data_IF_653593063548
#
_entry.id   IF_653593063548
#
_cell.length_a   1.000
_cell.length_b   1.000
_cell.length_c   1.000
_cell.angle_alpha   90.00
_cell.angle_beta   90.00
_cell.angle_gamma   90.00
#
_symmetry.space_group_name_H-M   'P 1'
#
loop_
_entity.id
_entity.type
_entity.pdbx_description
1 polymer ?
#
# COMPACT_ATOMS: atom_id res chain seq x y z
N UNK A 1 6.51 -2.54 -30.66
CA UNK A 1 5.80 -2.88 -29.29
C UNK A 1 6.47 -2.03 -28.27
N UNK A 2 5.63 -0.92 -27.62
CA UNK A 2 5.53 0.24 -26.53
C UNK A 2 6.97 -0.38 -25.72
N UNK A 3 6.58 -1.76 -24.92
CA UNK A 3 7.67 -2.17 -24.44
C UNK A 3 9.23 -1.85 -24.63
N UNK A 4 9.42 -2.21 -25.94
CA UNK A 4 10.67 -2.26 -26.44
C UNK A 4 11.57 -1.07 -26.91
N UNK A 5 10.08 -0.14 -27.21
CA UNK A 5 11.32 1.40 -26.70
C UNK A 5 11.13 1.82 -25.67
N UNK A 6 10.29 1.93 -24.96
CA UNK A 6 10.85 1.99 -23.33
C UNK A 6 12.01 1.49 -22.55
N UNK A 7 12.40 0.36 -22.83
CA UNK A 7 13.12 -0.50 -22.11
C UNK A 7 14.75 0.24 -23.41
N UNK A 8 14.60 0.55 -24.42
CA UNK A 8 15.70 0.97 -25.27
C UNK A 8 15.78 2.37 -24.68
N UNK A 9 15.13 3.33 -24.81
CA UNK A 9 15.33 4.85 -24.09
C UNK A 9 15.36 4.25 -22.47
N UNK A 10 15.72 3.28 -21.38
CA UNK A 10 15.65 3.35 -20.58
C UNK A 10 14.87 3.47 -19.12
N UNK A 11 13.32 3.93 -19.94
CA UNK A 11 12.63 4.21 -18.78
C UNK A 11 12.33 2.54 -18.08
N UNK A 12 11.80 2.84 -16.96
CA UNK A 12 11.86 1.77 -15.67
C UNK A 12 10.52 2.12 -15.26
N UNK A 13 9.77 1.05 -15.05
CA UNK A 13 8.03 1.36 -14.77
C UNK A 13 8.40 1.29 -13.21
N UNK A 14 7.41 2.16 -12.26
CA UNK A 14 7.17 2.73 -11.35
C UNK A 14 5.65 2.36 -10.89
N UNK A 15 5.28 2.14 -9.88
CA UNK A 15 4.13 1.83 -9.47
C UNK A 15 3.70 3.04 -8.90
N UNK A 16 2.79 4.18 -8.61
CA UNK A 16 2.06 4.65 -8.30
C UNK A 16 1.25 4.38 -7.33
N UNK A 17 2.61 5.08 -6.15
CA UNK A 17 1.83 5.06 -4.62
C UNK A 17 0.81 6.32 -4.38
N UNK A 18 -0.41 5.67 -4.06
CA UNK A 18 -1.31 6.35 -3.17
C UNK A 18 -1.23 6.59 -1.94
N UNK A 19 -0.56 7.46 -1.22
CA UNK A 19 -0.57 7.31 0.24
C UNK A 19 -1.67 8.31 0.51
N UNK A 20 -2.37 8.22 1.78
CA UNK A 20 -2.68 8.47 2.23
C UNK A 20 -1.95 9.67 3.47
N UNK A 21 -2.48 11.15 3.01
CA UNK A 21 -2.05 12.23 4.00
C UNK A 21 -2.04 11.89 5.58
N UNK A 22 -0.95 11.99 6.59
CA UNK A 22 -1.09 12.23 7.97
C UNK A 22 -1.55 13.24 8.67
N UNK A 23 -2.11 13.43 9.24
CA UNK A 23 -2.33 14.26 10.39
C UNK A 23 -0.99 14.42 11.38
N UNK A 24 -0.82 15.24 11.86
CA UNK A 24 0.07 15.55 13.36
C UNK A 24 0.19 14.82 14.39
N UNK A 25 -1.57 13.95 14.69
CA UNK A 25 -1.78 13.57 15.66
C UNK A 25 -1.46 12.02 15.04
N UNK A 26 -1.51 11.43 13.89
CA UNK A 26 -1.35 10.13 13.68
C UNK A 26 -0.05 9.46 13.45
N UNK A 27 1.00 10.16 13.63
CA UNK A 27 2.23 9.33 14.05
C UNK A 27 2.24 9.04 15.19
N UNK A 28 1.14 9.72 16.41
CA UNK A 28 1.86 9.33 17.81
C UNK A 28 0.85 8.18 18.29
N UNK A 29 -0.69 8.23 17.55
CA UNK A 29 -2.01 7.20 17.19
C UNK A 29 -1.38 5.83 16.96
N UNK A 30 -0.81 5.59 15.97
CA UNK A 30 -0.07 4.75 15.57
C UNK A 30 0.56 3.91 16.21
N UNK A 31 1.59 4.72 16.77
CA UNK A 31 3.05 4.39 17.18
C UNK A 31 2.02 3.66 18.57
N UNK A 32 1.67 4.23 19.37
CA UNK A 32 0.58 4.10 20.62
C UNK A 32 -0.13 2.42 20.15
N UNK A 33 -0.75 2.55 19.10
CA UNK A 33 -1.42 1.10 18.59
C UNK A 33 -0.30 -0.06 18.73
N UNK A 34 0.72 0.29 17.87
CA UNK A 34 2.02 -0.76 17.94
C UNK A 34 2.16 -1.01 19.11
N UNK A 35 2.60 0.09 19.86
CA UNK A 35 3.18 -0.32 21.76
C UNK A 35 1.38 -1.51 21.78
N UNK A 36 0.58 -1.06 22.24
CA UNK A 36 -0.47 -1.64 22.18
C UNK A 36 -0.18 -2.97 21.82
N UNK A 37 -0.38 -3.27 20.64
CA UNK A 37 -0.89 -4.85 20.25
C UNK A 37 0.30 -5.39 20.21
N UNK A 38 1.64 -4.96 20.29
CA UNK A 38 2.41 -5.97 21.14
C UNK A 38 2.42 -6.10 22.03
N UNK A 39 2.27 -5.65 23.13
CA UNK A 39 2.09 -5.93 24.59
C UNK A 39 1.19 -7.26 24.93
N UNK A 40 -0.43 -6.92 23.54
CA UNK A 40 -1.44 -8.05 23.65
C UNK A 40 -0.93 -9.37 23.58
N UNK A 41 0.08 -9.32 22.55
CA UNK A 41 0.73 -10.47 21.98
C UNK A 41 1.30 -11.09 22.48
N UNK A 42 2.03 -10.48 23.16
CA UNK A 42 3.37 -11.12 24.00
C UNK A 42 2.77 -11.28 25.82
N UNK A 43 0.94 -11.04 26.48
CA UNK A 43 0.61 -11.07 27.19
C UNK A 43 -0.03 -13.04 26.61
N UNK A 44 -0.85 -12.78 25.37
CA UNK A 44 -1.71 -13.83 25.03
C UNK A 44 -1.15 -14.51 23.84
N UNK A 45 -0.76 -15.70 23.90
CA UNK A 45 -0.18 -16.47 22.50
C UNK A 45 -1.30 -16.59 21.61
N UNK A 46 -2.49 -16.72 21.99
CA UNK A 46 -3.40 -17.28 21.02
C UNK A 46 -4.25 -15.75 20.25
N UNK A 47 -3.46 -14.79 21.09
CA UNK A 47 -4.66 -12.97 20.81
C UNK A 47 -4.95 -12.57 19.38
N UNK A 48 -3.52 -13.46 18.49
CA UNK A 48 -3.76 -13.14 16.96
C UNK A 48 -4.73 -13.90 16.30
N UNK A 49 -4.46 -15.08 17.27
CA UNK A 49 -5.90 -16.28 16.53
C UNK A 49 -7.33 -16.39 16.66
N UNK A 50 -7.70 -15.34 17.37
CA UNK A 50 -8.85 -14.67 18.13
C UNK A 50 -8.97 -13.95 17.37
N UNK A 51 -8.67 -12.88 16.28
CA UNK A 51 -9.04 -11.76 15.36
C UNK A 51 -8.95 -12.41 13.91
N UNK A 52 -10.70 -11.73 13.81
CA UNK A 52 -10.89 -11.94 12.15
C UNK A 52 -11.40 -10.57 11.71
N UNK A 53 -10.15 -10.20 10.82
CA UNK A 53 -10.03 -8.77 10.24
C UNK A 53 -10.79 -8.88 9.34
N UNK A 54 -11.79 -7.76 8.32
CA UNK A 54 -12.91 -7.50 7.75
C UNK A 54 -12.24 -6.54 7.23
N UNK A 55 -12.46 -6.09 6.21
CA UNK A 55 -12.33 -4.99 4.84
C UNK A 55 -13.83 -5.29 3.45
N UNK A 56 -13.69 -3.77 3.27
CA UNK A 56 -14.69 -3.99 1.96
C UNK A 56 -13.70 -3.57 0.76
N UNK A 57 -13.85 -4.42 -0.41
CA UNK A 57 -13.49 -3.84 -1.57
C UNK A 57 -14.48 -3.48 -2.73
N UNK A 58 -14.35 -2.52 -3.61
CA UNK A 58 -15.57 -2.09 -4.40
C UNK A 58 -14.86 -2.54 -5.75
N UNK A 59 -15.59 -3.03 -6.26
CA UNK A 59 -14.86 -3.74 -7.77
C UNK A 59 -15.90 -3.03 -9.21
N UNK A 60 -15.55 -2.83 -9.93
CA UNK A 60 -16.48 -2.23 -10.90
C UNK A 60 -16.39 -2.39 -11.96
N UNK A 61 -17.50 -2.73 -12.61
CA UNK A 61 -17.55 -4.06 -14.21
C UNK A 61 -16.85 -2.98 -15.22
N UNK A 62 -17.07 -1.72 -15.15
CA UNK A 62 -17.34 -0.52 -16.19
C UNK A 62 -16.11 -0.28 -16.96
N UNK A 63 -15.08 -0.96 -16.49
CA UNK A 63 -13.32 -1.29 -17.44
C UNK A 63 -12.56 0.04 -16.23
N UNK A 64 -13.13 0.72 -15.53
CA UNK A 64 -12.42 1.21 -14.70
C UNK A 64 -10.86 0.45 -13.98
N UNK A 65 -9.62 1.16 -14.79
CA UNK A 65 -8.62 0.64 -14.50
C UNK A 65 -8.47 0.16 -12.83
N UNK A 66 -8.01 -0.73 -11.64
CA UNK A 66 -7.95 -0.62 -10.70
C UNK A 66 -6.19 0.12 -10.67
N UNK A 67 -6.31 1.57 -10.11
CA UNK A 67 -5.29 2.27 -10.31
C UNK A 67 -3.74 1.96 -9.38
N UNK A 68 -4.33 0.73 -8.88
CA UNK A 68 -3.30 -0.42 -8.43
C UNK A 68 -2.17 -1.05 -9.29
N UNK A 69 -3.21 -1.11 -10.43
CA UNK A 69 -2.10 -1.89 -11.54
C UNK A 69 -1.74 -0.76 -12.47
N UNK A 70 -1.67 0.65 -12.63
CA UNK A 70 -0.85 1.80 -13.36
C UNK A 70 0.83 1.80 -12.81
N UNK A 71 1.28 1.66 -14.00
CA UNK A 71 2.54 1.88 -14.02
C UNK A 71 2.87 3.21 -14.92
N UNK A 72 3.84 3.72 -13.96
CA UNK A 72 4.38 4.84 -14.78
C UNK A 72 6.14 4.80 -15.35
N UNK A 73 5.93 4.86 -16.83
CA UNK A 73 7.39 4.42 -17.38
C UNK A 73 8.38 5.69 -16.96
N UNK A 74 9.24 5.84 -16.27
CA UNK A 74 10.42 6.80 -16.19
C UNK A 74 11.73 6.86 -16.31
N UNK A 75 12.50 7.68 -16.40
CA UNK A 75 14.03 7.74 -16.48
C UNK A 75 14.66 7.80 -15.22
N UNK A 76 14.11 8.54 -14.40
CA UNK A 76 14.45 8.30 -13.00
C UNK A 76 12.79 8.02 -11.79
N UNK A 77 13.02 7.60 -10.72
CA UNK A 77 12.36 7.33 -9.49
C UNK A 77 11.69 8.37 -8.95
N UNK A 78 10.38 8.42 -9.40
CA UNK A 78 9.42 10.08 -8.91
C UNK A 78 9.39 10.18 -7.23
N UNK A 79 10.18 8.97 -7.01
CA UNK A 79 9.70 9.24 -4.97
C UNK A 79 11.08 9.40 -5.03
#
# INVERSE_FOLDING_TARGET
>A
SVHKILKRNKFRPYKIRLIHELNEDDFDRRVHFCETMIAQIDAEPDFLSNIVFSDEATFQLNGVVNRLNCRLWLYMNPY
#
